data_IF_549385893962
#
_entry.id   IF_549385893962
#
_cell.length_a   1.000
_cell.length_b   1.000
_cell.length_c   1.000
_cell.angle_alpha   90.00
_cell.angle_beta   90.00
_cell.angle_gamma   90.00
#
_symmetry.space_group_name_H-M   'P 1'
#
loop_
_entity.id
_entity.type
_entity.pdbx_description
1 polymer ?
#
# COMPACT_ATOMS: atom_id res chain seq x y z
N UNK A 1 -10.07 -0.85 9.04
CA UNK A 1 -9.08 0.05 8.61
C UNK A 1 -7.69 -1.26 7.92
N UNK A 2 -7.50 -0.39 6.45
CA UNK A 2 -6.72 -1.35 6.05
C UNK A 2 -5.44 -0.65 5.42
N UNK A 3 -4.25 -0.60 5.45
CA UNK A 3 -2.94 -0.25 4.63
C UNK A 3 -2.61 -0.94 3.85
N UNK A 4 -2.28 -0.90 2.37
CA UNK A 4 -1.68 -2.17 1.63
C UNK A 4 -0.60 -1.95 0.78
N UNK A 5 0.33 -2.72 0.42
CA UNK A 5 1.31 -2.64 -0.35
C UNK A 5 1.44 -3.63 -1.18
N UNK A 6 0.95 -3.55 -2.75
CA UNK A 6 -0.16 -4.74 -3.29
C UNK A 6 1.27 -4.40 -4.77
N UNK A 7 2.12 -5.71 -5.01
CA UNK A 7 3.26 -5.77 -6.55
C UNK A 7 1.79 -5.99 -7.35
N UNK A 8 1.74 -5.25 -8.25
CA UNK A 8 0.66 -5.56 -9.36
C UNK A 8 1.66 -6.51 -10.18
N UNK A 9 0.61 -7.75 -10.64
CA UNK A 9 1.47 -8.52 -11.55
C UNK A 9 1.95 -8.06 -12.95
N UNK A 10 2.78 -8.45 -13.55
CA UNK A 10 3.60 -7.58 -14.48
C UNK A 10 3.81 -8.66 -15.73
N UNK A 11 3.91 -8.41 -17.00
CA UNK A 11 4.22 -9.15 -18.00
C UNK A 11 5.87 -8.79 -18.28
N UNK A 12 6.29 -10.32 -18.28
CA UNK A 12 8.08 -10.17 -18.58
C UNK A 12 8.38 -9.16 -19.29
N UNK A 13 9.71 -8.61 -18.76
CA UNK A 13 10.27 -7.10 -19.08
C UNK A 13 9.58 -5.93 -19.16
N UNK A 14 8.30 -5.59 -18.73
CA UNK A 14 7.94 -4.75 -18.28
C UNK A 14 8.30 -4.32 -16.51
N UNK A 15 8.20 -2.87 -16.03
CA UNK A 15 8.57 -2.18 -14.63
C UNK A 15 7.69 -2.49 -13.85
N UNK A 16 7.67 -3.42 -12.70
CA UNK A 16 7.01 -3.74 -11.85
C UNK A 16 6.40 -2.15 -11.28
N UNK A 17 5.11 -2.20 -10.58
CA UNK A 17 4.33 -0.85 -10.19
C UNK A 17 3.74 -1.68 -8.43
N UNK A 18 4.44 -0.96 -7.76
CA UNK A 18 3.44 -1.01 -6.27
C UNK A 18 2.84 0.13 -5.79
N UNK A 19 1.26 -0.74 -5.76
CA UNK A 19 -0.04 0.17 -5.40
C UNK A 19 0.42 0.31 -3.62
N UNK A 20 -0.08 1.62 -3.06
CA UNK A 20 -0.46 1.83 -1.89
C UNK A 20 -1.97 2.26 -1.90
N UNK A 21 -2.18 2.08 -0.49
CA UNK A 21 -4.11 2.09 -0.65
C UNK A 21 -4.06 2.11 1.41
N UNK A 22 -5.27 3.38 1.48
CA UNK A 22 -5.34 3.44 3.00
C UNK A 22 -7.16 3.80 2.69
N UNK A 23 -7.71 2.55 4.10
CA UNK A 23 -8.68 2.83 4.40
C UNK A 23 -8.86 2.82 5.85
N UNK A 24 -9.90 3.71 5.99
CA UNK A 24 -10.49 4.00 7.30
C UNK A 24 -11.45 3.65 7.40
N UNK A 25 -11.98 2.98 8.62
CA UNK A 25 -13.26 2.97 9.23
C UNK A 25 -14.07 2.14 8.61
N UNK A 26 -13.55 0.99 7.75
CA UNK A 26 -14.69 -0.01 7.29
C UNK A 26 -15.02 0.29 6.13
N UNK A 27 -14.25 1.54 5.67
CA UNK A 27 -15.15 1.99 4.10
C UNK A 27 -13.81 1.47 3.25
N UNK A 28 -14.54 0.67 2.54
CA UNK A 28 -13.89 0.21 1.18
C UNK A 28 -14.53 0.90 -0.53
N UNK A 29 -14.74 1.79 -0.19
CA UNK A 29 -15.86 2.49 -0.94
C UNK A 29 -14.59 3.64 -1.63
N UNK A 30 -14.12 4.41 -0.62
CA UNK A 30 -12.77 5.41 -0.88
C UNK A 30 -11.64 4.86 -0.55
N UNK A 31 -10.70 4.25 -1.90
CA UNK A 31 -9.07 4.24 -2.46
C UNK A 31 -8.95 5.27 -1.89
N UNK A 32 -7.49 5.22 -1.66
CA UNK A 32 -6.40 6.13 -1.31
C UNK A 32 -5.30 5.52 -2.45
N UNK A 33 -5.67 4.98 -3.82
CA UNK A 33 -4.76 4.25 -4.59
C UNK A 33 -3.29 5.54 -5.07
N UNK A 34 -2.22 5.01 -4.77
CA UNK A 34 -1.18 5.56 -5.26
C UNK A 34 0.25 4.84 -5.97
N UNK A 35 0.43 4.90 -7.06
CA UNK A 35 0.72 3.62 -7.77
C UNK A 35 2.63 4.44 -8.10
N UNK A 36 3.50 3.39 -7.74
CA UNK A 36 5.12 3.94 -8.05
C UNK A 36 5.75 2.96 -8.88
N UNK A 37 6.63 2.95 -9.78
CA UNK A 37 7.78 2.35 -9.98
C UNK A 37 8.67 2.54 -9.33
N UNK A 38 9.73 1.06 -9.02
CA UNK A 38 10.55 0.85 -8.38
C UNK A 38 11.97 1.48 -9.35
N UNK A 39 13.11 2.10 -8.48
CA UNK A 39 14.18 2.07 -9.39
C UNK A 39 15.44 0.80 -9.11
N UNK A 40 14.49 -0.31 -8.91
CA UNK A 40 15.16 -1.51 -9.47
C UNK A 40 14.09 -2.67 -9.71
N UNK A 41 14.86 -4.05 -10.25
CA UNK A 41 14.00 -4.63 -10.63
C UNK A 41 13.69 -5.47 -8.85
N UNK A 42 12.39 -5.65 -8.54
CA UNK A 42 12.10 -5.92 -6.96
C UNK A 42 11.77 -8.17 -7.29
N UNK A 43 12.27 -8.65 -8.43
CA UNK A 43 12.58 -9.71 -9.07
C UNK A 43 13.80 -10.42 -8.66
N UNK A 44 14.33 -9.45 -8.58
CA UNK A 44 16.08 -9.81 -8.82
C UNK A 44 16.63 -10.19 -7.41
N UNK A 45 16.69 -9.71 -6.22
CA UNK A 45 16.81 -9.83 -4.95
C UNK A 45 15.46 -9.28 -3.84
N UNK A 46 15.87 -9.77 -2.87
CA UNK A 46 15.06 -9.07 -1.65
C UNK A 46 15.51 -7.96 -1.30
N UNK A 47 14.21 -7.38 -1.29
CA UNK A 47 14.14 -5.80 -0.58
C UNK A 47 13.09 -5.53 0.55
N UNK A 48 13.52 -4.58 1.14
CA UNK A 48 12.73 -3.85 2.89
C UNK A 48 11.23 -3.12 2.02
N UNK A 49 10.40 -3.74 2.65
CA UNK A 49 9.16 -3.43 2.64
C UNK A 49 8.36 -2.82 4.30
N UNK A 50 8.09 -1.74 4.32
CA UNK A 50 7.54 -1.23 5.74
C UNK A 50 6.67 -0.11 6.06
N UNK A 51 6.07 -0.52 6.49
CA UNK A 51 4.53 0.85 7.28
C UNK A 51 5.13 1.13 8.35
N UNK A 52 5.61 2.86 8.45
CA UNK A 52 5.45 3.33 9.59
C UNK A 52 4.43 3.73 9.80
N UNK A 53 3.04 3.13 11.27
CA UNK A 53 1.54 3.77 11.46
C UNK A 53 1.95 4.41 12.62
N UNK A 54 1.31 5.15 13.04
CA UNK A 54 1.13 5.97 14.46
C UNK A 54 0.07 7.00 14.44
N UNK A 55 -0.17 7.73 15.57
CA UNK A 55 -2.23 7.70 15.80
C UNK A 55 -1.99 9.36 14.69
N UNK A 56 -0.85 9.71 14.57
CA UNK A 56 -0.33 10.86 13.78
C UNK A 56 0.37 10.93 12.29
N UNK A 57 0.60 9.67 11.24
CA UNK A 57 1.14 9.81 10.11
C UNK A 57 0.73 8.00 9.76
N UNK A 58 1.18 8.02 8.91
CA UNK A 58 1.43 6.92 8.34
C UNK A 58 2.08 7.40 6.91
N UNK A 59 3.37 6.05 6.98
CA UNK A 59 5.14 6.86 5.61
C UNK A 59 5.17 4.99 5.51
N UNK A 60 4.57 5.03 4.09
CA UNK A 60 5.28 3.68 2.99
C UNK A 60 6.34 3.73 3.02
N UNK A 61 7.82 2.73 3.11
CA UNK A 61 8.74 2.80 2.99
C UNK A 61 9.35 1.68 2.39
N UNK A 62 10.34 1.56 1.24
CA UNK A 62 11.14 0.76 0.43
C UNK A 62 12.74 1.18 0.29
N UNK A 63 13.60 0.41 1.15
CA UNK A 63 14.40 0.60 1.16
C UNK A 63 15.29 1.40 2.20
N UNK A 64 14.33 1.68 3.31
CA UNK A 64 14.28 2.84 4.39
C UNK A 64 14.01 4.25 3.46
N UNK A 65 13.93 4.31 2.20
CA UNK A 65 13.35 5.21 1.28
C UNK A 65 11.85 5.62 1.58
N UNK A 66 10.85 6.75 1.97
CA UNK A 66 9.74 7.15 2.19
C UNK A 66 9.36 7.20 0.69
N UNK A 67 8.54 6.25 0.21
CA UNK A 67 7.87 6.54 -1.10
C UNK A 67 5.96 7.20 -0.57
N UNK A 68 5.36 6.89 0.57
CA UNK A 68 4.03 7.76 0.49
C UNK A 68 4.66 7.94 2.06
N UNK A 69 3.67 9.54 2.05
CA UNK A 69 3.63 10.22 3.63
C UNK A 69 2.12 10.35 3.79
N UNK A 70 1.18 10.23 4.24
CA UNK A 70 -0.44 10.14 4.96
C UNK A 70 -0.05 10.86 6.51
N UNK A 71 -0.30 12.04 6.47
CA UNK A 71 -0.17 13.03 7.62
C UNK A 71 -2.33 12.79 8.14
N UNK A 72 -2.18 12.51 9.50
CA UNK A 72 -3.50 12.79 9.98
C UNK A 72 -4.14 14.24 9.89
N UNK A 73 -5.31 14.79 9.45
CA UNK A 73 -5.90 16.32 9.46
C UNK A 73 -6.57 16.19 10.46
N UNK A 74 -7.28 17.19 11.23
CA UNK A 74 -8.97 17.11 11.56
C UNK A 74 -9.61 16.69 11.11
N UNK A 75 -9.82 17.17 9.71
CA UNK A 75 -11.17 17.41 8.64
C UNK A 75 -11.14 15.59 8.46
N UNK A 76 -10.23 14.72 8.27
CA UNK A 76 -9.90 13.18 7.89
C UNK A 76 -11.24 12.49 9.23
N UNK A 77 -11.40 12.66 10.40
CA UNK A 77 -12.48 12.33 11.65
C UNK A 77 -11.93 10.79 11.43
N UNK A 78 -13.02 9.65 11.04
CA UNK A 78 -12.51 8.10 11.35
C UNK A 78 -11.89 7.83 10.11
N UNK A 79 -11.75 8.62 8.93
CA UNK A 79 -11.02 7.84 8.03
C UNK A 79 -9.47 7.62 8.05
N UNK A 80 -8.88 8.21 9.07
CA UNK A 80 -7.41 7.84 9.32
C UNK A 80 -7.23 6.79 10.05
N UNK A 81 -6.78 5.44 9.78
CA UNK A 81 -6.61 4.01 10.63
C UNK A 81 -6.02 4.49 11.97
N UNK A 82 -7.44 3.77 12.75
CA UNK A 82 -7.31 4.11 14.66
C UNK A 82 -7.62 2.86 15.07
N UNK A 83 -7.58 1.77 14.33
CA UNK A 83 -8.14 0.45 15.54
C UNK A 83 -7.12 -0.65 14.94
N UNK A 84 -6.51 -1.32 16.26
CA UNK A 84 -5.53 -2.33 16.12
C UNK A 84 -5.78 -3.37 14.66
N UNK A 85 -4.89 -3.66 13.68
CA UNK A 85 -4.82 -4.36 12.86
C UNK A 85 -4.19 -5.74 13.04
N UNK A 86 -4.24 -6.33 12.20
CA UNK A 86 -3.27 -7.66 11.55
C UNK A 86 -2.55 -7.65 11.34
N UNK A 87 -1.18 -8.03 10.80
CA UNK A 87 -0.40 -8.15 9.55
C UNK A 87 -1.00 -8.98 8.67
N UNK A 88 -1.26 -8.87 7.23
CA UNK A 88 -1.37 -10.08 6.38
C UNK A 88 -0.14 -10.30 4.92
N UNK A 89 0.03 -11.10 4.57
CA UNK A 89 0.42 -11.16 3.48
C UNK A 89 0.31 -12.41 2.95
N UNK A 90 -0.53 -12.23 1.11
CA UNK A 90 -1.18 -12.80 0.57
C UNK A 90 -0.57 -12.80 -1.23
N UNK A 91 -0.76 -13.42 -1.74
CA UNK A 91 -0.67 -13.94 -3.55
C UNK A 91 -1.78 -14.71 -4.01
N UNK A 92 -2.25 -13.93 -4.90
CA UNK A 92 -3.66 -14.37 -5.16
C UNK A 92 -3.86 -13.31 -6.46
N UNK A 93 -4.90 -14.23 -7.00
CA UNK A 93 -5.07 -13.62 -8.90
C UNK A 93 -6.31 -12.82 -8.78
N UNK A 94 -5.62 -11.34 -9.32
CA UNK A 94 -6.55 -10.28 -9.31
C UNK A 94 -6.90 -9.75 -10.77
N UNK A 95 -7.32 -10.93 -11.75
CA UNK A 95 -7.54 -10.59 -12.81
C UNK A 95 -9.22 -10.38 -12.68
N UNK A 96 -9.75 -9.19 -13.58
CA UNK A 96 -11.45 -9.23 -13.26
C UNK A 96 -11.84 -10.66 -13.98
N UNK A 97 -13.18 -11.09 -13.05
CA UNK A 97 -13.81 -12.23 -13.92
C UNK A 97 -14.05 -11.90 -15.41
N UNK A 98 -14.44 -13.16 -15.78
CA UNK A 98 -15.08 -12.99 -17.17
C UNK A 98 -16.42 -12.67 -17.53
N UNK A 99 -16.47 -11.42 -18.45
CA UNK A 99 -18.13 -10.31 -18.38
C UNK A 99 -19.01 -11.20 -18.47
#
# INVERSE_FOLDING_TARGET
>A
DEMDLEFMGNIRGKEWRVQTNIYGNGSTNTGREERYNLWFDPSDDYHQYSILWTDSQIIFYVDNVPIREFKKTESMGGDFPAKPMSLYATIWDAAPGPP
#
